data_IF_282381379427
#
_entry.id   IF_282381379427
#
_cell.length_a   1.000
_cell.length_b   1.000
_cell.length_c   1.000
_cell.angle_alpha   90.00
_cell.angle_beta   90.00
_cell.angle_gamma   90.00
#
_symmetry.space_group_name_H-M   'P 1'
#
loop_
_entity.id
_entity.type
_entity.pdbx_description
1 polymer ?
#
# COMPACT_ATOMS: atom_id res chain seq x y z
N UNK A 1 4.37 7.57 -12.45
CA UNK A 1 4.47 7.38 -10.63
C UNK A 1 6.24 7.43 -10.69
N UNK A 2 7.31 7.57 -11.21
CA UNK A 2 8.24 6.78 -11.02
C UNK A 2 8.89 7.52 -9.83
N UNK A 3 8.84 9.19 -10.03
CA UNK A 3 9.45 10.70 -9.39
C UNK A 3 8.97 10.46 -7.76
N UNK A 4 7.63 9.90 -7.31
CA UNK A 4 7.04 9.73 -6.14
C UNK A 4 7.47 8.31 -5.25
N UNK A 5 7.67 7.78 -6.05
CA UNK A 5 8.17 6.47 -6.10
C UNK A 5 9.53 6.07 -5.42
N UNK A 6 10.60 6.94 -6.25
CA UNK A 6 11.98 6.69 -6.01
C UNK A 6 12.58 7.57 -5.23
N UNK A 7 13.34 7.20 -3.85
CA UNK A 7 13.85 8.17 -2.87
C UNK A 7 15.05 8.69 -3.62
N UNK A 8 15.81 8.49 -4.37
CA UNK A 8 16.54 9.64 -5.23
C UNK A 8 15.64 10.31 -6.16
N UNK A 9 15.09 10.66 -6.16
CA UNK A 9 14.21 11.84 -6.91
C UNK A 9 13.44 12.64 -6.41
N UNK A 10 13.61 12.92 -5.11
CA UNK A 10 13.15 14.17 -4.15
C UNK A 10 13.22 15.26 -4.91
N UNK A 11 14.04 15.74 -6.23
CA UNK A 11 14.30 17.02 -6.67
C UNK A 11 13.55 17.06 -7.69
N UNK A 12 12.87 16.59 -8.25
CA UNK A 12 11.87 16.24 -8.99
C UNK A 12 10.11 16.93 -8.75
N UNK A 13 10.53 16.66 -6.97
CA UNK A 13 9.08 16.44 -6.00
C UNK A 13 8.06 18.21 -6.65
N UNK A 14 8.44 18.75 -6.64
CA UNK A 14 7.91 19.91 -7.25
C UNK A 14 7.21 20.09 -8.64
N UNK A 15 8.44 19.36 -9.83
CA UNK A 15 7.72 19.30 -11.17
C UNK A 15 7.01 18.22 -10.97
N UNK A 16 6.47 17.56 -10.11
CA UNK A 16 5.83 16.38 -9.85
C UNK A 16 4.46 16.76 -9.48
N UNK A 17 4.49 18.01 -8.93
CA UNK A 17 3.17 18.48 -8.16
C UNK A 17 2.54 19.28 -9.48
N UNK A 18 3.13 20.15 -10.02
CA UNK A 18 2.88 21.00 -11.18
C UNK A 18 2.01 20.10 -12.12
N UNK A 19 2.35 18.66 -12.88
CA UNK A 19 2.21 17.79 -13.07
C UNK A 19 0.81 17.45 -12.88
N UNK A 20 0.23 16.95 -11.65
CA UNK A 20 -0.58 16.48 -11.06
C UNK A 20 -1.43 17.52 -11.14
N UNK A 21 -1.52 19.13 -10.69
CA UNK A 21 -1.81 19.60 -10.55
C UNK A 21 -2.56 20.39 -12.10
N UNK A 22 -1.60 20.21 -13.11
CA UNK A 22 -2.15 20.21 -14.26
C UNK A 22 -3.26 19.33 -15.05
N UNK A 23 -2.65 18.03 -14.03
CA UNK A 23 -3.87 16.96 -14.65
C UNK A 23 -4.62 17.11 -14.47
N UNK A 24 -5.19 17.50 -12.83
CA UNK A 24 -6.57 17.37 -11.65
C UNK A 24 -7.34 18.76 -12.94
N UNK A 25 -6.83 19.61 -13.39
CA UNK A 25 -7.13 20.83 -13.76
C UNK A 25 -8.00 20.51 -15.38
N UNK A 26 -7.69 19.26 -15.81
CA UNK A 26 -7.50 19.21 -17.88
C UNK A 26 -8.86 18.49 -17.45
N UNK A 27 -8.29 17.60 -16.05
CA UNK A 27 -9.55 16.39 -16.38
C UNK A 27 -10.84 17.00 -16.19
N UNK A 28 -11.18 17.75 -15.26
CA UNK A 28 -12.31 18.57 -14.88
C UNK A 28 -12.31 19.55 -16.13
N UNK A 29 -11.55 20.03 -16.76
CA UNK A 29 -12.13 20.53 -18.39
C UNK A 29 -12.85 19.70 -19.06
N UNK A 30 -12.18 18.55 -19.54
CA UNK A 30 -12.77 17.68 -20.53
C UNK A 30 -14.00 16.87 -20.14
N UNK A 31 -13.64 16.43 -18.87
CA UNK A 31 -14.59 15.42 -18.08
C UNK A 31 -15.77 16.01 -17.41
N UNK A 32 -15.76 17.13 -16.88
CA UNK A 32 -16.33 18.34 -16.21
C UNK A 32 -16.33 17.61 -14.84
N UNK A 33 -16.80 18.94 -13.49
CA UNK A 33 -16.49 18.52 -12.18
C UNK A 33 -17.15 17.45 -11.49
N UNK A 34 -18.30 17.19 -12.17
CA UNK A 34 -19.17 16.05 -11.86
C UNK A 34 -18.42 14.90 -11.89
N UNK A 35 -17.31 14.47 -12.45
CA UNK A 35 -16.79 13.49 -12.92
C UNK A 35 -15.15 13.34 -11.81
N UNK A 36 -15.00 14.65 -11.10
CA UNK A 36 -13.68 15.00 -10.24
C UNK A 36 -14.24 14.11 -9.41
N UNK A 37 -14.56 12.73 -9.09
CA UNK A 37 -14.25 12.08 -7.75
C UNK A 37 -13.44 12.17 -6.62
N UNK A 38 -13.92 11.62 -6.07
CA UNK A 38 -12.04 12.08 -4.43
C UNK A 38 -11.22 11.18 -5.20
N UNK A 39 -11.17 10.27 -5.94
CA UNK A 39 -9.81 9.98 -6.15
C UNK A 39 -9.12 10.83 -6.88
N UNK A 40 -9.59 11.15 -7.69
CA UNK A 40 -9.25 12.44 -8.78
C UNK A 40 -8.61 13.33 -7.77
N UNK A 41 -9.10 14.14 -6.71
CA UNK A 41 -9.35 14.71 -5.91
C UNK A 41 -8.00 14.68 -5.07
N UNK A 42 -7.93 13.53 -4.73
CA UNK A 42 -7.20 12.84 -3.54
C UNK A 42 -5.63 12.82 -4.37
N UNK A 43 -5.31 13.29 -5.37
CA UNK A 43 -3.82 13.24 -6.23
C UNK A 43 -3.35 14.26 -5.87
N UNK A 44 -4.47 15.42 -5.49
CA UNK A 44 -3.57 17.23 -5.32
C UNK A 44 -2.96 16.60 -4.11
N UNK A 45 -3.31 15.85 -3.13
CA UNK A 45 -2.82 15.40 -1.66
C UNK A 45 -1.41 14.83 -1.72
N UNK A 46 -1.63 13.95 -2.77
CA UNK A 46 -0.18 12.84 -2.74
C UNK A 46 1.60 13.46 -2.68
N UNK A 47 1.43 14.54 -2.92
CA UNK A 47 2.88 15.58 -2.84
C UNK A 47 3.28 15.59 -1.01
N UNK A 48 1.97 16.24 -0.68
CA UNK A 48 1.83 16.50 0.96
C UNK A 48 2.27 15.17 1.27
N UNK A 49 1.62 13.99 1.33
CA UNK A 49 1.86 12.78 2.19
C UNK A 49 3.58 12.06 1.36
N UNK A 50 4.26 12.41 0.32
CA UNK A 50 5.20 12.23 -0.05
C UNK A 50 5.89 12.87 1.16
N UNK A 51 5.98 14.27 1.80
CA UNK A 51 6.70 15.30 1.86
C UNK A 51 6.44 14.76 3.94
N UNK A 52 5.66 14.16 4.44
CA UNK A 52 5.33 13.32 5.45
C UNK A 52 5.94 11.98 5.62
N UNK A 53 5.78 11.48 4.60
CA UNK A 53 5.94 9.83 4.83
C UNK A 53 7.04 9.22 3.88
N UNK A 54 7.52 10.36 3.18
CA UNK A 54 8.83 9.90 2.26
C UNK A 54 7.93 8.73 1.18
N UNK A 55 8.79 8.17 0.25
CA UNK A 55 8.49 7.74 -0.87
C UNK A 55 7.02 6.74 -1.09
N UNK A 56 6.29 7.13 -2.13
CA UNK A 56 5.10 5.97 -1.94
C UNK A 56 4.72 4.72 -1.21
N UNK A 57 5.66 4.43 -1.46
CA UNK A 57 5.83 3.01 -1.02
C UNK A 57 5.55 2.64 0.41
N UNK A 58 6.41 3.30 1.17
CA UNK A 58 6.36 3.57 2.66
C UNK A 58 4.99 4.04 3.34
N UNK A 59 3.86 4.75 2.67
CA UNK A 59 2.97 5.03 2.55
C UNK A 59 1.61 4.09 2.07
N UNK A 60 1.90 3.62 1.30
CA UNK A 60 1.12 2.57 0.44
C UNK A 60 0.34 1.43 1.31
N UNK A 61 -0.98 1.19 1.19
CA UNK A 61 -1.30 -0.30 1.53
C UNK A 61 -0.89 -1.70 1.17
N UNK A 62 -0.05 -1.44 -0.20
CA UNK A 62 0.09 -2.37 -1.05
C UNK A 62 0.96 -4.21 -0.36
N UNK A 63 1.90 -3.47 0.80
CA UNK A 63 3.09 -4.44 1.20
C UNK A 63 1.68 -4.95 2.27
N UNK A 64 0.77 -4.39 2.61
CA UNK A 64 -0.48 -5.51 3.11
C UNK A 64 -1.94 -6.20 2.68
N UNK A 65 -1.24 -5.80 1.30
CA UNK A 65 -2.55 -6.27 0.35
C UNK A 65 -2.10 -8.07 0.56
N UNK A 66 -0.71 -7.92 0.25
CA UNK A 66 -0.40 -9.48 -0.04
C UNK A 66 -0.27 -10.28 1.25
N UNK A 67 -0.62 -9.69 2.60
CA UNK A 67 -0.23 -10.27 3.76
C UNK A 67 -2.07 -10.09 4.40
N UNK A 68 -2.70 -9.84 3.75
CA UNK A 68 -4.28 -10.02 3.97
C UNK A 68 -4.94 -11.57 3.48
N UNK A 69 -3.91 -11.87 2.59
CA UNK A 69 -4.22 -13.39 2.09
C UNK A 69 -3.97 -14.43 3.67
N UNK A 70 -3.09 -13.93 4.05
CA UNK A 70 -2.16 -14.93 5.52
C UNK A 70 -3.21 -14.84 6.52
N UNK A 71 -3.59 -13.62 6.82
CA UNK A 71 -4.68 -13.42 7.65
C UNK A 71 -5.99 -13.90 7.45
N UNK A 72 -6.51 -13.78 6.51
CA UNK A 72 -7.46 -14.57 6.28
C UNK A 72 -7.78 -16.29 6.58
N UNK A 73 -6.59 -16.78 5.97
CA UNK A 73 -5.84 -17.72 5.86
C UNK A 73 -5.96 -18.66 7.01
N UNK A 74 -5.41 -17.58 8.47
CA UNK A 74 -5.66 -17.70 9.84
C UNK A 74 -7.08 -17.55 10.33
N UNK A 75 -8.12 -17.43 9.71
CA UNK A 75 -9.52 -17.27 9.82
C UNK A 75 -10.25 -18.18 9.11
N UNK A 76 -11.05 -19.13 10.08
CA UNK A 76 -11.81 -20.00 9.70
C UNK A 76 -13.22 -19.60 9.71
N UNK A 77 -14.03 -18.76 10.84
CA UNK A 77 -15.31 -18.87 10.93
C UNK A 77 -15.46 -16.62 11.09
N UNK A 78 -16.29 -16.29 10.97
CA UNK A 78 -16.19 -14.63 11.22
C UNK A 78 -16.58 -14.56 12.93
N UNK A 79 -16.30 -15.23 13.61
CA UNK A 79 -16.54 -15.30 14.66
C UNK A 79 -15.64 -15.07 15.30
N UNK A 80 -15.05 -13.88 16.58
CA UNK A 80 -13.88 -13.66 17.29
C UNK A 80 -12.76 -14.02 16.50
N UNK A 81 -12.30 -13.27 15.42
CA UNK A 81 -11.13 -13.06 14.32
C UNK A 81 -10.02 -12.59 15.27
N UNK A 82 -10.17 -12.04 16.26
CA UNK A 82 -8.77 -11.58 16.71
C UNK A 82 -8.00 -12.88 17.57
N UNK A 83 -9.08 -13.39 18.24
CA UNK A 83 -8.60 -14.75 18.89
C UNK A 83 -8.64 -15.69 18.45
N UNK A 84 -8.94 -16.13 16.82
CA UNK A 84 -8.66 -17.01 16.25
C UNK A 84 -7.53 -16.95 15.75
N UNK A 85 -6.74 -15.44 14.96
CA UNK A 85 -6.02 -15.47 15.03
C UNK A 85 -4.49 -15.75 15.70
N UNK A 86 -4.94 -15.17 17.02
CA UNK A 86 -3.72 -15.03 18.05
C UNK A 86 -3.41 -16.75 18.08
N UNK A 87 -4.50 -17.68 18.54
CA UNK A 87 -4.21 -19.07 18.99
C UNK A 87 -3.55 -19.76 17.54
N UNK A 88 -3.55 -19.62 16.20
CA UNK A 88 -3.18 -19.67 15.47
C UNK A 88 -1.78 -19.30 15.07
N UNK A 89 -1.36 -17.88 15.55
CA UNK A 89 -0.10 -17.63 15.44
C UNK A 89 0.65 -18.46 16.26
N UNK A 90 0.31 -18.28 17.74
CA UNK A 90 0.51 -19.38 18.49
C UNK A 90 0.73 -20.79 18.38
N UNK A 91 0.09 -21.25 17.81
CA UNK A 91 0.58 -22.66 16.91
C UNK A 91 1.25 -22.26 16.25
N UNK A 92 1.94 -21.67 14.93
CA UNK A 92 3.20 -21.93 14.21
C UNK A 92 4.10 -21.19 15.03
N UNK A 93 4.21 -20.60 16.32
CA UNK A 93 5.65 -20.24 16.81
C UNK A 93 6.34 -21.75 17.80
N UNK A 94 4.99 -22.32 18.28
CA UNK A 94 5.37 -23.58 18.57
C UNK A 94 5.75 -24.78 17.95
N UNK A 95 5.36 -25.33 17.23
CA UNK A 95 5.65 -26.27 15.64
C UNK A 95 7.33 -25.87 15.53
N UNK A 96 7.93 -27.03 16.00
CA UNK A 96 9.31 -27.08 16.09
C UNK A 96 9.65 -27.37 14.41
N UNK A 97 10.22 -26.02 13.39
CA UNK A 97 10.28 -26.31 11.96
C UNK A 97 10.86 -27.27 11.85
N UNK A 98 10.60 -28.65 10.80
CA UNK A 98 11.18 -29.87 10.47
C UNK A 98 12.45 -29.08 9.94
N UNK A 99 13.63 -29.39 10.53
CA UNK A 99 14.99 -29.47 10.03
C UNK A 99 14.55 -30.15 8.01
N UNK A 100 14.95 -29.75 7.02
CA UNK A 100 14.94 -29.99 6.18
C UNK A 100 15.88 -30.50 5.93
N UNK A 101 16.57 -32.08 5.36
CA UNK A 101 17.33 -32.80 5.58
C UNK A 101 18.62 -31.82 4.64
N UNK A 102 19.57 -31.75 4.63
CA UNK A 102 20.47 -30.92 4.48
C UNK A 102 21.32 -31.56 2.60
N UNK A 103 20.30 -32.49 2.92
CA UNK A 103 21.02 -33.71 1.20
C UNK A 103 20.24 -33.90 0.10
N UNK A 104 19.69 -32.47 -0.38
CA UNK A 104 18.59 -32.10 -1.53
C UNK A 104 19.77 -31.37 -2.29
N UNK A 105 20.79 -31.30 -2.21
CA UNK A 105 21.47 -30.18 -3.60
C UNK A 105 22.83 -31.64 -3.74
#
# INVERSE_FOLDING_TARGET
>A
MIILLSPNKSDFTEYAQQLIEYFVRTFDQIYGNYNVSHNVHGLLHIITDYHNFGPLDQCSCYPFENYMKVLKSALRKHEKPLQQFIHRYEEQCNFPKKKIPKNLF
#
